data_IF_991742661076
#
_entry.id   IF_991742661076
#
_cell.length_a   1.000
_cell.length_b   1.000
_cell.length_c   1.000
_cell.angle_alpha   90.00
_cell.angle_beta   90.00
_cell.angle_gamma   90.00
#
_symmetry.space_group_name_H-M   'P 1'
#
loop_
_entity.id
_entity.type
_entity.pdbx_description
1 polymer ?
#
# COMPACT_ATOMS: atom_id res chain seq x y z
N UNK A 1 18.84 -38.02 17.03
CA UNK A 1 17.98 -38.69 18.38
C UNK A 1 18.41 -36.84 18.98
N UNK A 2 17.03 -36.52 19.21
CA UNK A 2 16.72 -36.64 20.85
C UNK A 2 17.30 -35.86 21.78
N UNK A 3 17.38 -35.11 22.47
CA UNK A 3 15.54 -34.30 22.63
C UNK A 3 16.76 -32.72 23.12
N UNK A 4 15.77 -31.38 22.99
CA UNK A 4 14.02 -31.20 23.82
C UNK A 4 14.10 -30.76 25.41
N UNK A 5 14.16 -29.68 25.59
CA UNK A 5 14.08 -28.88 26.92
C UNK A 5 13.08 -27.32 26.59
N UNK A 6 12.22 -28.31 27.55
CA UNK A 6 10.79 -27.34 27.49
C UNK A 6 11.09 -26.12 29.11
N UNK A 7 10.21 -25.21 29.50
CA UNK A 7 10.69 -24.52 30.98
C UNK A 7 9.01 -24.55 31.03
N UNK A 8 8.48 -24.61 32.30
CA UNK A 8 7.28 -24.40 32.77
C UNK A 8 7.31 -24.21 34.25
N UNK A 9 6.57 -22.92 34.17
CA UNK A 9 6.02 -22.45 35.61
C UNK A 9 4.97 -21.84 35.77
N UNK A 10 4.38 -21.18 36.41
CA UNK A 10 4.07 -22.31 37.37
C UNK A 10 2.57 -20.96 38.07
N UNK A 11 1.21 -21.82 38.60
CA UNK A 11 0.47 -21.31 39.23
C UNK A 11 0.21 -20.63 40.75
N UNK A 12 -0.15 -19.41 41.23
CA UNK A 12 -0.40 -19.75 42.57
C UNK A 12 -1.31 -18.86 42.95
N UNK A 13 -2.77 -18.89 43.80
CA UNK A 13 -3.77 -18.17 44.23
C UNK A 13 -2.83 -17.94 45.70
N UNK A 14 -4.18 -17.29 45.65
CA UNK A 14 -4.69 -16.23 47.24
C UNK A 14 -5.38 -15.24 47.64
N UNK A 15 -6.60 -15.23 48.74
CA UNK A 15 -8.03 -14.74 48.92
C UNK A 15 -8.15 -14.00 49.86
N UNK A 16 -8.95 -13.36 49.91
CA UNK A 16 -9.61 -11.98 50.74
C UNK A 16 -8.94 -11.97 51.80
N UNK A 17 -9.04 -10.54 52.41
CA UNK A 17 -10.19 -9.38 52.24
C UNK A 17 -9.16 -7.94 52.96
N UNK A 18 -10.16 -6.45 53.71
CA UNK A 18 -11.69 -6.72 53.74
C UNK A 18 -12.37 -5.18 54.06
N UNK A 19 -12.82 -4.70 52.96
CA UNK A 19 -13.72 -3.06 53.36
C UNK A 19 -12.77 -2.13 53.12
N UNK A 20 -13.70 -0.81 52.71
CA UNK A 20 -15.13 -0.56 52.64
C UNK A 20 -15.14 0.80 52.65
N UNK A 21 -16.41 1.47 51.64
CA UNK A 21 -16.68 2.57 51.89
C UNK A 21 -18.19 2.85 50.51
N UNK A 22 -19.03 2.85 51.24
CA UNK A 22 -20.49 3.19 49.81
C UNK A 22 -20.15 4.52 49.51
N UNK A 23 -20.42 5.04 48.12
CA UNK A 23 -21.15 5.91 47.38
C UNK A 23 -21.90 5.21 46.30
N UNK A 24 -23.19 5.19 46.26
CA UNK A 24 -24.17 4.75 45.20
C UNK A 24 -25.04 6.15 44.55
N UNK A 25 -24.93 6.03 43.84
CA UNK A 25 -25.70 6.91 42.47
C UNK A 25 -26.43 6.81 41.72
N UNK A 26 -27.92 6.37 41.40
CA UNK A 26 -28.90 6.00 40.90
C UNK A 26 -28.99 7.04 39.59
N UNK A 27 -28.42 6.38 38.26
CA UNK A 27 -28.80 6.89 37.10
C UNK A 27 -29.85 5.81 36.92
N UNK A 28 -31.33 6.13 36.15
CA UNK A 28 -32.17 5.58 36.27
C UNK A 28 -32.09 4.95 34.43
N UNK A 29 -31.95 3.77 34.17
CA UNK A 29 -32.33 3.27 32.96
C UNK A 29 -33.23 3.17 32.16
N UNK A 30 -33.75 4.43 31.42
CA UNK A 30 -34.63 4.38 30.94
C UNK A 30 -34.02 3.70 29.74
N UNK A 31 -35.41 2.67 28.88
CA UNK A 31 -34.66 1.64 28.47
C UNK A 31 -35.12 2.48 26.46
N UNK A 32 -33.87 2.96 26.05
CA UNK A 32 -33.98 3.28 24.25
C UNK A 32 -34.87 2.12 23.81
N UNK A 33 -35.70 3.01 22.89
CA UNK A 33 -36.50 2.00 21.87
C UNK A 33 -34.68 1.67 21.17
N UNK A 34 -35.12 0.32 20.50
CA UNK A 34 -34.02 0.04 19.29
C UNK A 34 -33.67 1.09 18.65
N UNK A 35 -32.53 1.64 18.18
CA UNK A 35 -32.59 2.19 16.87
C UNK A 35 -32.53 1.59 15.84
N UNK A 36 -33.04 2.53 14.53
CA UNK A 36 -32.89 1.81 13.51
C UNK A 36 -31.84 1.35 12.77
N UNK A 37 -31.65 0.19 12.81
CA UNK A 37 -30.36 -0.36 12.37
C UNK A 37 -29.53 -0.12 10.90
N UNK A 38 -28.41 0.84 11.29
CA UNK A 38 -28.07 1.40 10.07
C UNK A 38 -28.09 0.62 8.69
N UNK A 39 -28.75 1.84 7.99
CA UNK A 39 -28.97 0.96 6.05
C UNK A 39 -27.64 0.65 5.86
N UNK A 40 -27.43 -0.50 5.85
CA UNK A 40 -26.03 -1.15 5.42
C UNK A 40 -25.81 -0.40 3.91
N UNK A 41 -25.47 0.50 3.73
CA UNK A 41 -24.80 1.28 2.25
C UNK A 41 -24.45 -0.06 1.47
N UNK A 42 -25.02 -0.29 0.27
CA UNK A 42 -24.64 -1.35 -0.44
C UNK A 42 -23.27 -0.64 -1.23
N UNK A 43 -22.32 -1.37 -0.91
CA UNK A 43 -20.96 -1.08 -1.53
C UNK A 43 -20.98 -0.39 -2.51
N UNK A 44 -20.56 1.21 -2.60
CA UNK A 44 -20.59 1.87 -4.50
C UNK A 44 -19.76 0.82 -5.01
N UNK A 45 -20.42 0.43 -6.22
CA UNK A 45 -20.06 -0.90 -7.13
C UNK A 45 -18.61 -0.68 -7.98
N UNK A 46 -17.40 -0.95 -7.35
CA UNK A 46 -16.10 -0.22 -7.96
C UNK A 46 -16.05 -0.31 -9.01
N UNK A 47 -16.03 0.31 -9.83
CA UNK A 47 -15.67 1.08 -11.64
C UNK A 47 -14.56 -0.37 -12.39
N UNK A 48 -15.16 -1.10 -12.77
CA UNK A 48 -14.32 -1.88 -13.63
C UNK A 48 -13.57 -1.71 -14.71
N UNK A 49 -12.43 -1.95 -14.18
CA UNK A 49 -11.19 -1.44 -14.96
C UNK A 49 -10.51 -2.24 -16.07
N UNK A 50 -10.58 -1.44 -17.18
CA UNK A 50 -9.51 -2.46 -18.10
C UNK A 50 -9.02 -3.71 -17.77
N UNK A 51 -8.91 -5.04 -18.49
CA UNK A 51 -8.09 -6.00 -17.89
C UNK A 51 -6.53 -6.02 -17.90
N UNK A 52 -5.77 -6.78 -16.94
CA UNK A 52 -4.61 -6.67 -16.84
C UNK A 52 -3.87 -6.76 -18.15
N UNK A 53 -2.79 -5.79 -18.82
CA UNK A 53 -2.24 -5.94 -20.26
C UNK A 53 -1.72 -6.80 -20.39
N UNK A 54 -1.82 -7.52 -21.62
CA UNK A 54 -0.66 -9.11 -22.26
C UNK A 54 0.03 -8.48 -22.57
N UNK A 55 1.07 -9.58 -23.21
CA UNK A 55 2.69 -9.36 -23.64
C UNK A 55 2.50 -8.19 -24.87
N UNK A 56 1.23 -8.35 -25.66
CA UNK A 56 1.03 -7.52 -26.78
C UNK A 56 0.90 -5.75 -26.30
N UNK A 57 0.81 -5.76 -25.39
CA UNK A 57 0.24 -4.17 -25.12
C UNK A 57 1.95 -3.22 -24.22
N UNK A 58 2.72 -4.48 -24.09
CA UNK A 58 4.05 -3.40 -23.91
C UNK A 58 5.38 -3.81 -25.05
N UNK A 59 6.71 -3.45 -25.27
CA UNK A 59 7.76 -3.37 -25.77
C UNK A 59 8.68 -4.05 -25.32
N UNK A 60 9.15 -3.52 -23.78
CA UNK A 60 9.86 -3.91 -22.73
C UNK A 60 10.33 -5.31 -22.35
N UNK A 61 11.19 -5.76 -22.27
CA UNK A 61 11.75 -7.67 -21.78
C UNK A 61 10.64 -8.03 -20.92
N UNK A 62 9.97 -9.28 -20.85
CA UNK A 62 9.31 -10.47 -20.19
C UNK A 62 9.70 -11.64 -19.99
N UNK A 63 11.14 -12.02 -20.44
CA UNK A 63 12.11 -12.72 -20.16
C UNK A 63 13.13 -13.25 -19.24
N UNK A 64 14.08 -11.65 -19.01
CA UNK A 64 14.92 -12.08 -19.04
C UNK A 64 14.82 -11.37 -16.94
N UNK A 65 15.73 -11.98 -16.27
CA UNK A 65 16.07 -11.40 -14.89
C UNK A 65 14.15 -11.13 -14.35
N UNK A 66 13.34 -12.20 -14.84
CA UNK A 66 12.21 -12.10 -13.77
C UNK A 66 11.58 -13.11 -12.73
N UNK A 67 12.82 -14.08 -13.01
CA UNK A 67 12.28 -15.03 -11.81
C UNK A 67 10.88 -15.56 -11.78
N UNK A 68 10.90 -16.19 -10.67
CA UNK A 68 9.53 -16.61 -10.08
C UNK A 68 8.36 -15.63 -10.46
N UNK A 69 8.14 -14.14 -10.92
CA UNK A 69 7.30 -13.56 -11.26
C UNK A 69 6.43 -14.08 -12.32
N UNK A 70 4.90 -13.92 -12.06
CA UNK A 70 3.61 -14.27 -12.25
C UNK A 70 3.71 -13.94 -13.68
N UNK A 71 3.63 -14.75 -14.93
CA UNK A 71 3.65 -14.08 -16.25
C UNK A 71 2.77 -13.37 -16.82
N UNK A 72 1.34 -13.49 -16.58
CA UNK A 72 0.54 -12.49 -16.70
C UNK A 72 0.56 -11.23 -15.80
N UNK A 73 1.26 -10.80 -14.63
CA UNK A 73 1.77 -9.52 -14.22
C UNK A 73 2.94 -9.41 -14.82
N UNK A 74 3.78 -9.31 -15.46
CA UNK A 74 4.64 -9.17 -15.85
C UNK A 74 4.85 -8.21 -16.72
N UNK A 75 3.40 -7.85 -18.27
CA UNK A 75 3.23 -6.92 -18.46
C UNK A 75 2.50 -5.71 -17.94
N UNK A 76 1.85 -5.68 -16.59
CA UNK A 76 1.80 -4.97 -15.51
C UNK A 76 3.04 -4.01 -15.38
N UNK A 77 3.89 -4.88 -15.18
CA UNK A 77 5.40 -4.07 -14.14
C UNK A 77 5.95 -3.59 -15.65
N UNK A 78 5.76 -4.39 -17.06
CA UNK A 78 6.72 -3.34 -17.94
C UNK A 78 5.64 -2.44 -18.63
N UNK A 79 4.50 -2.38 -18.48
CA UNK A 79 3.52 -1.12 -18.39
C UNK A 79 3.55 0.18 -17.67
N UNK A 80 4.24 -0.11 -16.22
CA UNK A 80 4.43 0.54 -15.77
C UNK A 80 5.73 1.65 -15.47
N UNK A 81 6.72 0.72 -16.21
CA UNK A 81 8.12 1.14 -16.54
C UNK A 81 7.58 2.19 -17.71
N UNK A 82 7.12 1.72 -18.93
CA UNK A 82 7.22 2.24 -19.99
C UNK A 82 6.20 3.60 -19.84
N UNK A 83 5.07 3.46 -19.31
CA UNK A 83 4.39 4.83 -19.04
C UNK A 83 4.83 6.04 -18.14
N UNK A 84 5.68 5.44 -16.94
CA UNK A 84 5.97 6.48 -16.12
C UNK A 84 7.44 6.88 -16.29
N UNK A 85 8.10 6.49 -17.23
CA UNK A 85 9.40 6.64 -18.15
C UNK A 85 10.45 6.40 -16.67
N UNK A 86 10.31 5.75 -16.16
CA UNK A 86 11.72 4.87 -15.41
C UNK A 86 12.25 3.96 -15.48
N UNK A 87 13.16 3.35 -16.49
CA UNK A 87 13.58 2.32 -16.87
C UNK A 87 14.42 1.35 -15.75
N UNK A 88 14.20 0.36 -16.44
CA UNK A 88 14.41 -0.50 -15.21
C UNK A 88 13.57 -0.76 -13.62
N UNK A 89 12.39 -0.17 -13.46
CA UNK A 89 11.63 0.21 -12.38
C UNK A 89 10.90 -1.09 -12.46
N UNK A 90 10.11 -1.87 -13.58
CA UNK A 90 9.51 -3.19 -13.74
C UNK A 90 9.62 -4.21 -12.71
N UNK A 91 11.41 -4.51 -12.95
CA UNK A 91 11.78 -5.77 -12.07
C UNK A 91 11.48 -5.45 -10.36
N UNK A 92 11.81 -3.85 -10.16
CA UNK A 92 11.91 -3.36 -8.63
C UNK A 92 10.40 -3.14 -8.02
N UNK A 93 9.32 -3.05 -9.05
CA UNK A 93 7.82 -3.51 -8.74
C UNK A 93 7.49 -4.66 -8.47
N UNK A 94 7.80 -5.56 -8.95
CA UNK A 94 7.97 -7.15 -9.26
C UNK A 94 8.17 -7.66 -7.37
N UNK A 95 9.29 -7.31 -7.41
CA UNK A 95 9.75 -7.38 -6.05
C UNK A 95 9.04 -6.36 -4.62
N UNK A 96 8.56 -5.09 -4.40
CA UNK A 96 7.72 -4.79 -3.83
C UNK A 96 6.75 -5.45 -3.92
N UNK A 97 5.63 -6.01 -5.26
CA UNK A 97 4.36 -6.40 -5.08
C UNK A 97 4.51 -7.99 -4.38
N UNK A 98 5.51 -8.71 -4.64
CA UNK A 98 5.39 -9.80 -4.04
C UNK A 98 5.74 -9.73 -2.35
N UNK A 99 6.75 -8.65 -2.11
CA UNK A 99 6.63 -8.57 -0.75
C UNK A 99 5.09 -7.88 0.18
N UNK A 100 4.69 -7.07 -0.55
CA UNK A 100 3.74 -6.22 0.02
C UNK A 100 2.05 -6.81 -0.32
N UNK A 101 1.98 -8.05 -0.76
CA UNK A 101 1.06 -8.38 -1.61
C UNK A 101 1.04 -10.50 -1.99
N UNK A 102 2.34 -10.72 -1.77
CA UNK A 102 3.11 -12.25 -2.51
C UNK A 102 2.03 -11.99 -3.75
N UNK A 103 1.66 -11.14 -4.43
CA UNK A 103 1.07 -11.08 -5.91
C UNK A 103 -0.48 -11.14 -5.62
N UNK A 104 -1.30 -11.39 -4.42
CA UNK A 104 -2.66 -11.42 -4.32
C UNK A 104 -3.01 -9.94 -4.89
N UNK A 105 -3.62 -9.63 -5.95
CA UNK A 105 -4.14 -8.20 -6.38
C UNK A 105 -5.11 -7.72 -5.15
N UNK A 106 -6.31 -8.65 -4.57
CA UNK A 106 -6.97 -8.28 -3.45
C UNK A 106 -6.41 -8.40 -2.44
N UNK A 107 -5.09 -8.52 -1.74
CA UNK A 107 -4.48 -8.43 -0.51
C UNK A 107 -5.25 -7.60 0.11
N UNK A 108 -5.33 -7.48 1.49
CA UNK A 108 -5.99 -6.40 2.10
C UNK A 108 -5.57 -6.58 3.59
N UNK A 109 -4.47 -5.91 4.09
CA UNK A 109 -4.31 -5.67 5.54
C UNK A 109 -5.27 -4.59 6.43
N UNK A 110 -6.06 -5.17 7.53
CA UNK A 110 -6.39 -4.10 7.81
C UNK A 110 -8.21 -4.57 7.97
N UNK A 111 -8.22 -5.55 7.54
CA UNK A 111 -9.67 -6.41 7.74
C UNK A 111 -9.83 -7.95 8.72
N UNK A 112 -8.51 -8.51 9.35
CA UNK A 112 -8.34 -9.31 9.99
C UNK A 112 -8.44 -9.15 11.32
N UNK A 113 -8.79 -9.80 12.44
CA UNK A 113 -8.66 -9.98 13.70
C UNK A 113 -7.05 -9.78 14.20
N UNK A 114 -7.20 -8.66 14.75
CA UNK A 114 -5.51 -8.09 15.15
C UNK A 114 -4.88 -6.92 14.09
N UNK A 115 -5.70 -7.12 12.93
CA UNK A 115 -4.82 -5.86 12.09
C UNK A 115 -5.59 -5.11 12.40
N UNK A 116 -5.35 -4.06 13.56
CA UNK A 116 -5.77 -3.01 14.17
C UNK A 116 -4.92 -1.75 13.69
N UNK A 117 -4.04 -2.11 14.38
CA UNK A 117 -2.52 -1.47 13.87
C UNK A 117 -2.58 -0.97 12.04
N UNK A 118 -2.71 -1.46 11.26
CA UNK A 118 -2.97 -1.33 9.88
C UNK A 118 -4.25 0.10 9.60
N UNK A 119 -5.46 -0.04 10.17
CA UNK A 119 -6.16 0.75 9.91
C UNK A 119 -6.11 1.64 10.93
N UNK A 120 -5.57 1.77 12.38
CA UNK A 120 -5.02 3.00 13.23
C UNK A 120 -3.93 3.61 11.88
N UNK A 121 -3.59 3.10 11.23
CA UNK A 121 -2.21 4.00 9.97
C UNK A 121 -3.12 4.47 9.20
N UNK A 122 -4.34 3.69 8.62
CA UNK A 122 -4.86 4.75 7.31
C UNK A 122 -5.58 6.30 8.30
N UNK A 123 -6.55 5.56 9.35
CA UNK A 123 -6.74 6.86 9.96
C UNK A 123 -6.26 7.82 10.69
N UNK A 124 -4.85 7.45 11.04
CA UNK A 124 -4.00 8.64 11.16
C UNK A 124 -3.45 9.36 9.81
N UNK A 125 -3.33 8.20 8.16
CA UNK A 125 -3.22 9.20 7.10
C UNK A 125 -4.02 10.09 6.95
N UNK A 126 -5.48 9.71 7.29
CA UNK A 126 -6.46 10.76 6.91
C UNK A 126 -6.53 11.78 7.64
N UNK A 127 -6.38 11.23 8.95
CA UNK A 127 -6.60 13.08 9.40
C UNK A 127 -5.33 13.71 9.56
N UNK A 128 -4.13 13.75 9.27
CA UNK A 128 -3.09 14.28 9.23
C UNK A 128 -3.01 14.97 7.87
N UNK A 129 -4.06 14.56 7.09
CA UNK A 129 -3.93 15.49 5.92
C UNK A 129 -4.87 15.59 4.99
N UNK A 130 -6.29 15.88 5.58
CA UNK A 130 -7.77 15.53 5.39
C UNK A 130 -7.53 17.65 5.32
N UNK A 131 -7.11 18.09 6.06
CA UNK A 131 -7.29 19.40 6.10
C UNK A 131 -5.83 20.73 5.01
N UNK A 132 -5.68 19.69 4.36
CA UNK A 132 -4.42 19.90 3.72
C UNK A 132 -4.47 19.79 1.73
N UNK A 133 -5.10 18.56 2.37
CA UNK A 133 -5.25 17.79 0.71
C UNK A 133 -6.78 18.21 0.12
N UNK A 134 -7.32 18.18 -1.00
CA UNK A 134 -8.71 17.86 -1.37
C UNK A 134 -9.55 17.08 -1.13
N UNK A 135 -11.03 17.50 -0.77
CA UNK A 135 -11.67 16.15 0.24
C UNK A 135 -11.63 14.85 -0.41
N UNK A 136 -11.36 14.01 -0.03
CA UNK A 136 -12.24 12.28 -0.56
C UNK A 136 -13.74 12.35 -0.07
N UNK A 137 -14.39 11.83 -1.16
CA UNK A 137 -15.73 11.75 -1.49
C UNK A 137 -16.52 10.45 -0.19
N UNK A 138 -14.80 9.54 -0.40
CA UNK A 138 -15.06 8.22 0.38
C UNK A 138 -13.87 8.45 1.41
N UNK A 139 -13.55 9.70 2.26
CA UNK A 139 -12.36 9.77 3.21
C UNK A 139 -12.74 9.24 4.34
N UNK A 140 -13.97 9.07 5.41
CA UNK A 140 -13.94 8.17 6.15
C UNK A 140 -13.81 6.72 6.06
N UNK A 141 -14.49 5.92 5.00
CA UNK A 141 -14.35 4.74 4.39
C UNK A 141 -12.75 4.35 4.05
N UNK A 142 -12.06 5.79 3.25
CA UNK A 142 -10.44 4.96 3.12
C UNK A 142 -9.72 5.02 4.36
N UNK A 143 -10.24 6.03 5.84
CA UNK A 143 -9.52 6.22 6.87
C UNK A 143 -9.64 4.99 7.56
N UNK A 144 -10.78 4.19 7.68
CA UNK A 144 -10.99 3.01 8.23
C UNK A 144 -10.43 2.13 7.54
N UNK A 145 -9.92 1.92 6.38
CA UNK A 145 -10.00 0.68 5.29
C UNK A 145 -8.70 -0.05 5.42
N UNK A 146 -7.66 0.43 6.05
CA UNK A 146 -6.17 0.19 6.26
C UNK A 146 -5.33 0.33 4.88
N UNK A 147 -4.80 -1.06 4.46
CA UNK A 147 -4.07 -0.91 2.92
C UNK A 147 -4.10 -1.96 2.49
N UNK A 148 -3.64 -2.26 1.21
CA UNK A 148 -3.87 -3.17 0.65
C UNK A 148 -3.53 -3.08 -1.08
N UNK A 149 -3.95 -4.19 -1.82
CA UNK A 149 -3.51 -4.24 -2.90
C UNK A 149 -2.48 -4.79 -3.08
N UNK A 150 -2.04 -5.14 -4.81
CA UNK A 150 -0.89 -5.87 -5.66
C UNK A 150 0.54 -4.79 -4.28
N UNK A 151 0.20 -3.64 -3.90
CA UNK A 151 1.32 -2.78 -3.79
C UNK A 151 1.53 -2.49 -2.19
N UNK A 152 0.70 -2.62 -1.27
CA UNK A 152 0.41 -2.50 -0.20
C UNK A 152 -0.16 -1.03 0.45
N UNK A 153 -0.42 -0.57 -0.49
CA UNK A 153 -0.87 1.06 -0.45
C UNK A 153 -2.29 1.44 0.87
N UNK A 154 -1.69 2.50 1.55
CA UNK A 154 -2.62 3.18 2.81
C UNK A 154 -3.80 3.83 1.54
N UNK A 155 -5.42 3.71 2.04
CA UNK A 155 -6.47 3.88 1.25
C UNK A 155 -6.36 5.46 1.01
N UNK A 156 -5.87 6.09 2.37
CA UNK A 156 -6.43 7.49 1.70
C UNK A 156 -4.61 8.06 1.30
N UNK A 157 -3.61 7.90 1.57
CA UNK A 157 -2.59 8.15 0.48
C UNK A 157 -2.79 7.95 -1.10
N UNK A 158 -3.67 6.45 -1.20
CA UNK A 158 -3.96 6.03 -2.43
C UNK A 158 -4.80 6.83 -3.14
N UNK A 159 -6.20 7.68 -2.83
CA UNK A 159 -7.21 8.19 -3.05
C UNK A 159 -6.41 9.61 -2.92
N UNK A 160 -5.32 10.00 -2.44
CA UNK A 160 -4.56 11.41 -2.56
C UNK A 160 -3.85 11.08 -3.76
N UNK A 161 -3.40 10.01 -4.44
CA UNK A 161 -2.25 9.84 -5.97
C UNK A 161 -2.87 10.99 -7.00
N UNK A 162 -1.26 12.04 -6.86
CA UNK A 162 -1.76 12.75 -7.75
C UNK A 162 -1.68 14.12 -7.38
N UNK A 163 -2.23 14.28 -6.09
CA UNK A 163 -2.64 16.12 -5.44
C UNK A 163 -1.27 16.83 -5.05
N UNK A 164 -0.71 16.51 -5.31
CA UNK A 164 0.78 17.22 -5.43
C UNK A 164 1.54 17.98 -6.73
N UNK A 165 0.81 17.02 -8.00
CA UNK A 165 1.16 17.69 -9.02
C UNK A 165 -0.15 18.30 -9.79
N UNK A 166 -1.51 17.74 -9.53
CA UNK A 166 -2.60 18.20 -10.51
C UNK A 166 -3.48 18.56 -9.15
N UNK A 167 -3.47 19.26 -8.14
CA UNK A 167 -4.60 19.32 -6.77
C UNK A 167 -5.73 18.36 -7.28
N UNK A 168 -6.89 19.42 -7.34
CA UNK A 168 -8.32 18.94 -7.20
C UNK A 168 -8.60 18.34 -8.61
N UNK A 169 -8.05 17.99 -9.34
CA UNK A 169 -8.08 17.17 -10.46
C UNK A 169 -7.28 15.64 -10.49
N UNK A 170 -6.84 15.63 -9.57
CA UNK A 170 -5.93 13.95 -8.97
C UNK A 170 -7.22 13.06 -9.55
N UNK A 171 -7.23 11.78 -10.34
CA UNK A 171 -8.13 10.83 -10.97
C UNK A 171 -8.76 9.73 -9.57
N UNK A 172 -8.48 10.37 -8.17
CA UNK A 172 -8.64 9.25 -7.15
C UNK A 172 -9.76 10.06 -6.46
N UNK A 173 -9.84 11.44 -6.55
CA UNK A 173 -10.43 11.79 -4.85
C UNK A 173 -11.95 11.31 -5.24
N UNK A 174 -12.91 10.99 -5.79
CA UNK A 174 -14.19 10.71 -5.57
C UNK A 174 -14.17 8.92 -5.53
N UNK A 175 -13.22 8.32 -5.57
CA UNK A 175 -13.20 6.88 -5.76
C UNK A 175 -13.54 5.84 -3.96
N UNK A 176 -14.10 5.06 -4.51
CA UNK A 176 -13.97 4.25 -3.20
C UNK A 176 -12.03 3.83 -3.02
N UNK A 177 -12.35 3.05 -1.90
CA UNK A 177 -10.74 2.82 -1.35
C UNK A 177 -10.75 1.25 -1.73
N UNK A 178 -11.89 0.65 -2.34
CA UNK A 178 -11.75 -0.95 -2.62
C UNK A 178 -11.16 -0.74 -4.40
N UNK A 179 -11.39 0.26 -5.34
CA UNK A 179 -10.18 0.14 -6.31
C UNK A 179 -8.91 -0.11 -5.76
N UNK A 180 -8.64 0.41 -4.85
CA UNK A 180 -6.68 -0.31 -4.58
C UNK A 180 -6.48 -1.54 -5.10
N UNK A 181 -8.01 -2.49 -4.70
CA UNK A 181 -7.43 -4.18 -5.42
C UNK A 181 -7.93 -4.09 -6.73
N UNK A 182 -8.13 -3.51 -7.81
CA UNK A 182 -8.03 -2.90 -8.96
C UNK A 182 -6.70 -3.02 -9.47
N UNK A 183 -5.76 -4.46 -9.96
CA UNK A 183 -4.15 -3.71 -10.48
C UNK A 183 -3.77 -2.74 -10.95
N UNK A 184 -4.40 -2.32 -12.03
CA UNK A 184 -4.21 -0.87 -12.78
C UNK A 184 -4.38 0.21 -11.96
N UNK A 185 -5.21 0.46 -11.29
CA UNK A 185 -5.21 1.97 -9.85
C UNK A 185 -3.59 1.06 -9.00
N UNK A 186 -3.89 0.27 -8.42
CA UNK A 186 -2.94 -0.17 -7.77
C UNK A 186 -1.40 0.22 -8.16
N UNK A 187 -0.89 0.13 -9.53
CA UNK A 187 -0.02 0.27 -10.67
C UNK A 187 0.67 1.80 -10.85
N UNK A 188 -0.97 2.78 -11.07
CA UNK A 188 -1.07 4.12 -10.87
C UNK A 188 -0.66 4.70 -9.38
N UNK A 189 -0.77 4.22 -8.76
CA UNK A 189 -0.67 4.83 -7.39
C UNK A 189 0.85 3.85 -6.88
N UNK A 190 1.23 2.68 -7.37
CA UNK A 190 2.33 2.37 -7.00
C UNK A 190 3.61 2.98 -7.88
N UNK A 191 3.70 3.82 -9.10
CA UNK A 191 4.31 4.35 -10.22
C UNK A 191 4.49 6.00 -9.89
N UNK A 192 3.25 6.89 -9.32
CA UNK A 192 3.30 8.19 -8.90
C UNK A 192 3.76 7.70 -7.56
N UNK A 193 3.86 7.02 -6.26
CA UNK A 193 4.90 6.86 -5.27
C UNK A 193 6.23 6.48 -5.47
N UNK A 194 6.81 5.61 -6.35
CA UNK A 194 8.07 5.56 -6.80
C UNK A 194 8.37 6.95 -7.76
N UNK A 195 7.80 7.99 -8.05
CA UNK A 195 8.49 9.05 -8.42
C UNK A 195 8.43 9.86 -7.72
N UNK A 196 7.81 9.85 -6.68
CA UNK A 196 7.64 10.83 -5.59
C UNK A 196 8.49 10.29 -4.70
N UNK A 197 9.56 9.29 -4.64
CA UNK A 197 10.12 8.61 -4.00
C UNK A 197 11.76 9.18 -4.32
N UNK A 198 11.79 9.02 -5.73
CA UNK A 198 13.01 9.46 -6.47
C UNK A 198 12.92 10.77 -6.66
N UNK A 199 12.17 11.73 -6.82
CA UNK A 199 12.18 13.09 -7.34
C UNK A 199 12.47 13.94 -5.52
N UNK A 200 12.24 13.73 -4.87
CA UNK A 200 12.07 14.08 -3.27
C UNK A 200 13.11 13.90 -2.31
N UNK A 201 13.73 12.82 -2.81
CA UNK A 201 14.99 12.27 -1.36
C UNK A 201 16.10 11.34 -2.04
N UNK A 202 16.79 11.80 -1.40
CA UNK A 202 18.00 10.84 -1.65
C UNK A 202 18.01 9.43 -2.13
N UNK A 203 18.28 8.85 -3.22
CA UNK A 203 18.02 7.03 -3.21
C UNK A 203 19.71 7.23 -4.01
N UNK A 204 20.11 6.27 -3.16
CA UNK A 204 21.63 5.79 -3.09
C UNK A 204 21.80 4.67 -4.02
N UNK A 205 20.47 3.43 -3.94
CA UNK A 205 21.01 2.23 -4.29
C UNK A 205 18.94 1.94 -4.11
N UNK A 206 18.54 0.60 -5.29
CA UNK A 206 17.34 0.29 -5.74
C UNK A 206 17.17 -0.58 -4.47
N UNK A 207 17.86 -0.86 -2.97
CA UNK A 207 17.28 -1.03 -2.26
C UNK A 207 16.86 0.13 -0.74
N UNK A 208 16.94 1.15 -1.03
CA UNK A 208 16.17 2.50 -0.84
C UNK A 208 15.59 3.12 -1.14
N UNK A 209 15.03 2.52 -2.20
CA UNK A 209 13.36 2.73 -2.71
C UNK A 209 12.83 1.77 -1.86
N UNK A 210 12.72 0.84 -1.49
CA UNK A 210 12.19 0.08 -0.43
C UNK A 210 11.89 0.81 1.34
N UNK A 211 13.11 1.11 1.13
CA UNK A 211 12.88 1.58 2.86
C UNK A 211 12.29 3.04 2.67
N UNK A 212 12.32 3.92 1.32
CA UNK A 212 11.40 4.76 1.58
C UNK A 212 10.05 4.83 1.37
N UNK A 213 9.58 3.11 0.44
CA UNK A 213 8.56 3.00 0.41
C UNK A 213 7.57 2.46 1.91
N UNK A 214 8.45 1.77 2.55
CA UNK A 214 8.05 1.31 4.02
C UNK A 214 7.76 2.58 4.83
N UNK A 215 8.31 3.56 4.76
CA UNK A 215 8.51 5.00 5.57
C UNK A 215 9.07 5.99 5.18
N UNK A 216 8.91 7.32 3.87
CA UNK A 216 9.59 7.97 3.74
C UNK A 216 10.34 9.00 5.07
N UNK A 217 10.21 8.51 6.03
CA UNK A 217 11.15 9.36 7.22
C UNK A 217 12.65 8.40 7.49
N UNK A 218 12.27 7.31 6.56
CA UNK A 218 13.95 6.18 6.76
C UNK A 218 14.50 6.77 5.67
N UNK A 219 14.57 7.41 4.58
CA UNK A 219 15.27 8.33 3.86
C UNK A 219 16.15 9.83 4.15
N UNK A 220 15.28 10.13 5.17
CA UNK A 220 15.57 11.81 5.97
C UNK A 220 16.28 10.97 7.34
N UNK A 221 15.59 11.57 8.53
CA UNK A 221 16.01 11.61 9.75
C UNK A 221 15.78 9.80 10.52
N UNK A 222 15.44 8.79 9.87
CA UNK A 222 15.88 7.86 10.18
C UNK A 222 16.54 6.80 9.18
N UNK A 223 17.47 7.55 8.26
CA UNK A 223 18.87 6.86 7.38
C UNK A 223 19.72 6.11 8.36
N UNK A 224 19.88 5.14 7.94
CA UNK A 224 21.14 4.51 8.71
C UNK A 224 20.97 3.87 10.03
N UNK A 225 19.83 3.97 10.56
CA UNK A 225 19.12 3.24 11.82
C UNK A 225 18.69 2.24 11.45
N UNK A 226 18.55 1.14 12.44
CA UNK A 226 18.20 -0.27 12.54
C UNK A 226 17.04 -0.41 11.31
N UNK A 227 16.04 0.04 11.49
CA UNK A 227 14.80 0.14 11.19
C UNK A 227 15.02 0.32 9.43
N UNK A 228 15.99 1.78 8.97
CA UNK A 228 16.33 1.14 7.53
C UNK A 228 17.19 0.30 7.04
N UNK A 229 17.91 -0.30 7.94
CA UNK A 229 18.96 -1.28 7.28
C UNK A 229 18.14 -2.94 7.08
N UNK A 230 16.71 -2.77 8.34
CA UNK A 230 15.60 -4.57 7.97
C UNK A 230 15.08 -4.49 7.47
N UNK A 231 14.49 -3.48 6.53
CA UNK A 231 14.03 -2.86 5.00
C UNK A 231 14.43 -2.97 4.09
N UNK A 232 16.04 -2.63 3.97
CA UNK A 232 16.61 -2.55 2.87
C UNK A 232 17.40 -4.22 2.76
N UNK A 233 17.42 -5.14 4.11
CA UNK A 233 18.09 -6.56 4.04
C UNK A 233 16.93 -7.45 3.88
N UNK A 234 15.45 -7.18 4.32
CA UNK A 234 14.45 -7.74 3.67
C UNK A 234 14.20 -7.90 2.01
N UNK A 235 14.00 -6.69 1.71
CA UNK A 235 13.93 -6.56 0.13
C UNK A 235 15.04 -7.22 -0.54
N UNK A 236 16.21 -6.98 -0.05
CA UNK A 236 16.95 -7.81 -0.88
C UNK A 236 17.10 -9.32 -0.55
N UNK A 237 16.39 -10.03 0.37
CA UNK A 237 16.12 -11.51 0.78
C UNK A 237 15.03 -12.04 -0.08
N UNK A 238 14.20 -10.51 -0.61
CA UNK A 238 13.10 -10.66 -1.46
C UNK A 238 13.30 -11.25 -2.68
N UNK A 239 14.14 -10.33 -2.97
CA UNK A 239 14.85 -10.70 -4.71
C UNK A 239 15.55 -11.96 -4.70
N UNK A 240 16.35 -12.09 -4.10
CA UNK A 240 16.66 -13.16 -4.11
C UNK A 240 15.73 -14.69 -3.84
N UNK A 241 14.63 -14.54 -3.42
CA UNK A 241 13.45 -15.86 -3.23
C UNK A 241 12.63 -15.49 -4.44
N UNK A 242 12.89 -14.49 -5.33
CA UNK A 242 12.14 -14.41 -6.53
C UNK A 242 13.14 -14.72 -7.42
N UNK A 243 14.67 -15.00 -7.23
CA UNK A 243 15.46 -15.36 -8.61
C UNK A 243 15.45 -13.98 -9.14
N UNK A 244 15.30 -12.43 -8.94
CA UNK A 244 15.79 -11.21 -9.20
C UNK A 244 16.87 -10.87 -8.77
N UNK A 245 17.63 -10.65 -9.72
CA UNK A 245 19.15 -9.83 -10.04
C UNK A 245 18.73 -8.84 -9.49
N UNK A 246 18.66 -7.93 -8.48
CA UNK A 246 18.66 -6.50 -8.77
C UNK A 246 20.01 -5.67 -8.73
N UNK A 247 20.75 -6.47 -9.23
CA UNK A 247 22.35 -5.51 -9.98
C UNK A 247 22.47 -6.14 -11.26
N UNK A 248 21.77 -6.81 -11.60
CA UNK A 248 21.98 -6.74 -13.40
C UNK A 248 21.41 -5.29 -14.07
N UNK A 249 22.79 -5.24 -14.51
CA UNK A 249 22.44 -3.47 -14.95
C UNK A 249 22.10 -3.41 -16.47
N UNK A 250 21.73 -4.75 -17.17
CA UNK A 250 21.01 -5.26 -18.50
C UNK A 250 19.84 -4.76 -18.50
N UNK A 251 19.28 -5.20 -17.43
CA UNK A 251 17.38 -4.76 -16.92
C UNK A 251 17.36 -3.52 -16.16
N UNK A 252 18.07 -3.69 -15.17
CA UNK A 252 17.88 -2.34 -13.83
C UNK A 252 19.13 -1.55 -13.89
N UNK A 253 18.46 -0.18 -14.20
CA UNK A 253 20.30 0.24 -14.26
C UNK A 253 20.28 1.09 -12.55
N UNK A 254 21.94 0.86 -11.84
CA UNK A 254 22.48 1.34 -10.94
C UNK A 254 21.62 2.15 -9.93
N UNK A 255 20.32 2.92 -10.39
CA UNK A 255 20.07 4.09 -9.79
C UNK A 255 18.89 4.47 -10.81
N UNK A 256 17.21 4.17 -10.30
CA UNK A 256 16.80 4.64 -10.92
C UNK A 256 16.30 6.38 -11.38
N UNK A 257 15.59 7.36 -12.53
CA UNK A 257 15.53 8.35 -12.74
C UNK A 257 14.47 8.57 -12.96
N UNK A 258 14.00 9.54 -12.37
CA UNK A 258 12.42 9.71 -12.67
C UNK A 258 12.23 11.54 -13.64
N UNK A 259 13.23 11.73 -14.30
CA UNK A 259 13.41 13.21 -14.70
C UNK A 259 12.67 13.26 -16.56
N UNK A 260 12.34 11.89 -16.51
CA UNK A 260 11.64 12.00 -18.01
C UNK A 260 10.41 11.59 -17.79
N UNK A 261 9.73 11.90 -16.25
CA UNK A 261 8.60 11.81 -15.92
C UNK A 261 6.96 12.14 -16.63
N UNK A 262 6.19 12.05 -17.25
CA UNK A 262 5.26 12.36 -18.33
C UNK A 262 4.06 12.94 -17.54
N UNK A 263 4.19 13.33 -16.08
CA UNK A 263 3.13 13.67 -15.52
C UNK A 263 1.68 12.88 -14.71
N UNK A 264 1.16 13.37 -13.91
CA UNK A 264 0.32 12.13 -12.68
C UNK A 264 -0.88 11.67 -14.05
N UNK A 265 -1.41 12.38 -15.10
CA UNK A 265 -2.50 12.57 -15.36
C UNK A 265 -2.09 11.07 -17.19
N UNK A 266 -1.01 11.67 -17.62
CA UNK A 266 -0.13 10.75 -18.41
C UNK A 266 -0.03 9.77 -18.08
N UNK A 267 0.19 9.17 -16.61
CA UNK A 267 0.42 7.92 -15.94
C UNK A 267 -0.78 7.24 -15.73
N UNK A 268 -1.60 7.71 -15.25
CA UNK A 268 -3.09 7.63 -15.19
C UNK A 268 -3.88 7.04 -16.51
N UNK A 269 -4.15 8.15 -17.69
CA UNK A 269 -4.26 7.45 -18.96
C UNK A 269 -3.58 6.18 -19.56
N UNK A 270 -2.72 6.27 -19.32
CA UNK A 270 -1.74 4.94 -19.84
C UNK A 270 -1.61 3.69 -18.91
N UNK A 271 -1.72 3.50 -17.70
CA UNK A 271 -2.25 2.70 -16.95
C UNK A 271 -3.92 2.29 -16.44
N UNK A 272 -4.61 3.23 -16.23
CA UNK A 272 -6.12 2.77 -15.76
C UNK A 272 -6.59 3.08 -17.26
N UNK A 273 -6.74 4.45 -17.78
CA UNK A 273 -7.57 4.55 -18.71
C UNK A 273 -8.51 5.92 -18.43
N UNK A 274 -9.64 5.95 -18.00
CA UNK A 274 -10.71 6.66 -18.03
C UNK A 274 -11.37 5.77 -16.90
N UNK A 275 -12.08 6.54 -15.86
CA UNK A 275 -12.90 6.00 -14.90
C UNK A 275 -14.40 6.40 -15.24
N UNK A 276 -15.84 5.31 -15.01
CA UNK A 276 -16.82 5.94 -15.40
C UNK A 276 -17.29 6.90 -15.37
N UNK A 277 -18.05 7.68 -16.21
CA UNK A 277 -18.35 9.57 -15.80
C UNK A 277 -19.60 8.87 -14.37
N UNK A 278 -20.04 7.81 -14.52
CA UNK A 278 -21.50 8.11 -13.56
C UNK A 278 -21.05 7.67 -11.71
N UNK A 279 -19.82 8.12 -11.17
CA UNK A 279 -19.37 8.13 -9.98
C UNK A 279 -18.61 9.57 -9.55
N UNK A 280 -18.69 10.92 -10.43
CA UNK A 280 -17.90 11.82 -10.40
C UNK A 280 -19.41 12.26 -9.69
#
# INVERSE_FOLDING_TARGET
MNRGVWITLGTALGVAGVGGALLYSRRASAASLPAPTPEQETPSPVPELPPLPRASDVKGDLSTNWGETPVDLRPLFVLMEEVAKIPGSARVFAVIAYRESRFVTTAHNGNATGEQDERESSRRAYDNNKDRNPPLRHGEEAADFGSGGLFGLLAPYFLWTGVPEVGDRAPLLNESPELLFQPRAAAFGAAVYMQRLLKNYRIDDIAAIKAGWANPSLLGSGRGGTKYHDVRARFLTDAVALDIDLTDTTTIPPKLDASAWPGVLTVFAGLVGALPKDLA
#
